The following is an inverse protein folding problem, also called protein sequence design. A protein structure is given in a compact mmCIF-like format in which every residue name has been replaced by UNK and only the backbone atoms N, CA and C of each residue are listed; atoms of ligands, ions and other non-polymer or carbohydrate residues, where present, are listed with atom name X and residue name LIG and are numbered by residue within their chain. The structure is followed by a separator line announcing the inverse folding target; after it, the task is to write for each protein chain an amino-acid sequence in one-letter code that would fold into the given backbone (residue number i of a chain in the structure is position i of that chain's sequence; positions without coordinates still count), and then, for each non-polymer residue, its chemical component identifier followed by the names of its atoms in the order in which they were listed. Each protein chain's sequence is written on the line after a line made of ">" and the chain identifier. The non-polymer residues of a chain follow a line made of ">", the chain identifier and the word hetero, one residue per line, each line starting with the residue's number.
data_IF_086871597377
#
_entry.id   IF_086871597377
#
_cell.length_a   1.000
_cell.length_b   1.000
_cell.length_c   1.000
_cell.angle_alpha   90.00
_cell.angle_beta   90.00
_cell.angle_gamma   90.00
#
_symmetry.space_group_name_H-M   'P 1'
#
loop_
_entity.id
_entity.type
_entity.pdbx_description
1 polymer ?
#
# COMPACT_ATOMS: atom_id res chain seq x y z
N UNK A 1 21.11 6.69 16.92
CA UNK A 1 21.95 5.85 15.71
C UNK A 1 20.99 4.36 15.01
N UNK A 2 20.90 4.32 14.15
CA UNK A 2 20.20 3.50 13.83
C UNK A 2 20.39 2.84 12.41
N UNK A 3 21.29 1.53 12.42
CA UNK A 3 21.64 0.91 11.19
C UNK A 3 20.47 -0.18 10.63
N UNK A 4 20.73 0.58 9.30
CA UNK A 4 19.67 -0.25 8.33
C UNK A 4 19.77 -1.63 8.16
N UNK A 5 19.24 -2.34 8.00
CA UNK A 5 18.74 -3.85 7.86
C UNK A 5 18.12 -3.56 6.44
N UNK A 6 16.77 -3.09 6.06
CA UNK A 6 15.75 -3.03 5.12
C UNK A 6 15.68 -1.13 4.51
N UNK A 7 15.49 -1.02 3.38
CA UNK A 7 15.15 0.25 3.20
C UNK A 7 13.60 -0.49 2.96
N UNK A 8 12.52 0.62 2.77
CA UNK A 8 11.34 0.79 2.23
C UNK A 8 11.08 1.16 0.83
N UNK A 9 10.78 1.26 -0.34
CA UNK A 9 10.44 1.46 -1.24
C UNK A 9 8.97 1.74 -1.74
N UNK A 10 8.33 3.06 -1.41
CA UNK A 10 6.94 3.43 -1.27
C UNK A 10 6.62 4.40 -2.71
N UNK A 11 6.23 4.44 -3.32
CA UNK A 11 5.46 5.12 -4.05
C UNK A 11 5.20 6.31 -3.87
N UNK A 12 4.48 6.67 -3.06
CA UNK A 12 3.85 8.06 -1.94
C UNK A 12 5.23 9.02 -2.07
N UNK A 13 6.15 8.52 -2.12
CA UNK A 13 7.77 9.04 -1.98
C UNK A 13 7.93 9.84 -3.16
N UNK A 14 7.58 9.60 -3.94
CA UNK A 14 7.33 10.44 -5.46
C UNK A 14 6.97 11.91 -5.11
N UNK A 15 5.83 11.94 -4.45
CA UNK A 15 5.13 13.00 -3.99
C UNK A 15 5.92 14.24 -3.53
N UNK A 16 6.83 13.24 -2.57
CA UNK A 16 7.80 14.40 -2.26
C UNK A 16 9.15 14.76 -2.93
N UNK A 17 8.90 14.39 -4.09
CA UNK A 17 10.20 15.13 -5.11
C UNK A 17 9.49 15.71 -6.15
N UNK A 18 8.49 16.48 -5.89
CA UNK A 18 7.66 17.72 -6.57
C UNK A 18 7.56 19.13 -5.76
N UNK A 19 6.81 19.68 -6.39
CA UNK A 19 6.91 21.38 -5.81
C UNK A 19 5.69 21.35 -5.18
N UNK A 20 4.93 20.20 -5.10
CA UNK A 20 3.47 20.49 -4.11
C UNK A 20 3.82 20.77 -3.17
N UNK A 21 3.06 21.73 -2.44
CA UNK A 21 3.06 22.20 -1.10
C UNK A 21 1.95 21.57 -0.58
N UNK A 22 0.96 21.21 -1.29
CA UNK A 22 -0.69 21.19 -0.86
C UNK A 22 -0.73 19.36 -0.44
N UNK A 23 0.36 18.80 -0.03
CA UNK A 23 0.47 17.42 0.48
C UNK A 23 0.95 17.53 1.85
N UNK A 24 0.47 16.14 2.42
CA UNK A 24 1.14 15.59 3.77
C UNK A 24 2.02 15.78 4.29
N UNK A 25 3.19 15.50 2.91
CA UNK A 25 4.41 15.83 3.16
C UNK A 25 5.31 17.56 2.69
N UNK A 26 5.77 18.08 2.94
CA UNK A 26 6.74 19.18 2.10
C UNK A 26 7.55 18.57 1.16
N UNK A 27 7.72 18.98 0.11
CA UNK A 27 8.47 18.93 -1.06
C UNK A 27 10.39 18.65 -0.29
N UNK A 28 10.76 18.00 -0.55
CA UNK A 28 12.31 17.43 -0.12
C UNK A 28 13.12 18.85 -0.92
N UNK A 29 13.87 19.67 -0.49
CA UNK A 29 15.35 20.37 -0.67
C UNK A 29 16.23 19.44 -1.48
N UNK A 30 16.30 19.83 -3.00
CA UNK A 30 17.02 19.68 -3.66
C UNK A 30 18.73 19.61 -3.22
N UNK A 31 19.25 18.56 -3.06
CA UNK A 31 20.38 18.09 -2.39
C UNK A 31 20.53 17.40 -1.16
N UNK A 32 19.37 17.55 -0.43
CA UNK A 32 19.22 16.74 0.38
C UNK A 32 18.92 15.39 0.31
N UNK A 33 19.25 14.25 1.36
CA UNK A 33 19.29 12.78 1.54
C UNK A 33 17.49 12.64 1.21
N UNK A 34 17.16 11.45 0.50
CA UNK A 34 16.06 11.08 0.49
C UNK A 34 15.62 10.09 1.56
N UNK A 35 14.48 10.09 2.33
CA UNK A 35 14.00 9.97 3.51
C UNK A 35 12.48 8.67 2.86
N UNK A 36 12.68 7.85 3.82
CA UNK A 36 11.77 7.13 3.52
C UNK A 36 11.49 5.54 5.25
N UNK A 37 10.60 4.88 5.08
CA UNK A 37 10.75 3.60 6.28
C UNK A 37 12.10 2.91 6.07
N UNK A 38 12.79 3.00 7.35
CA UNK A 38 14.08 2.38 7.66
C UNK A 38 13.53 0.58 8.68
N UNK A 39 14.10 0.50 8.64
CA UNK A 39 14.02 -1.17 9.67
C UNK A 39 15.34 -1.52 9.53
N UNK A 40 15.58 -1.65 11.13
CA UNK A 40 16.95 -1.69 11.72
C UNK A 40 17.74 -1.69 12.83
N UNK A 41 18.33 -2.03 13.02
CA UNK A 41 18.99 -1.90 14.90
C UNK A 41 19.39 -1.07 15.34
N UNK A 42 19.05 -0.03 16.60
CA UNK A 42 19.56 0.75 17.13
C UNK A 42 21.41 0.48 17.29
N UNK A 43 22.09 1.01 16.75
CA UNK A 43 23.41 0.63 16.97
C UNK A 43 24.14 1.77 17.95
N UNK A 44 23.22 3.19 18.43
CA UNK A 44 23.70 3.71 19.61
C UNK A 44 22.35 4.46 20.46
N UNK A 45 22.45 4.48 21.28
CA UNK A 45 20.95 5.54 21.95
C UNK A 45 21.19 6.47 22.87
N UNK A 46 20.72 7.46 22.49
CA UNK A 46 21.05 8.80 23.84
C UNK A 46 19.62 8.90 24.33
N UNK A 47 18.63 8.42 24.04
CA UNK A 47 17.08 7.92 24.22
C UNK A 47 16.63 7.28 25.15
N UNK A 48 15.99 7.45 26.45
CA UNK A 48 15.70 6.49 27.59
C UNK A 48 14.85 5.30 27.50
N UNK A 49 13.98 5.65 26.12
CA UNK A 49 12.79 4.33 25.29
C UNK A 49 13.59 3.49 24.66
N UNK A 50 14.85 3.48 24.47
CA UNK A 50 15.42 2.40 23.02
C UNK A 50 17.19 2.26 23.68
N UNK A 51 17.44 0.99 23.51
CA UNK A 51 18.76 0.43 24.03
C UNK A 51 19.53 0.18 22.73
N UNK A 52 20.45 -0.11 22.78
CA UNK A 52 21.21 -0.72 21.50
C UNK A 52 20.91 -1.95 21.64
N UNK A 53 21.00 -2.77 20.14
CA UNK A 53 20.42 -3.49 19.94
C UNK A 53 19.12 -4.04 19.51
N UNK A 54 18.29 -3.23 19.78
CA UNK A 54 16.67 -2.84 19.09
C UNK A 54 16.86 -3.12 18.54
N UNK A 55 15.44 -3.67 17.97
CA UNK A 55 15.07 -3.80 16.18
C UNK A 55 13.99 -2.06 16.52
N UNK A 56 14.03 -1.48 16.00
CA UNK A 56 13.34 -0.63 15.35
C UNK A 56 13.35 -0.02 13.62
N UNK A 57 11.89 0.29 14.17
CA UNK A 57 11.36 1.12 12.50
C UNK A 57 11.00 2.62 12.91
N UNK A 58 11.23 2.99 11.29
CA UNK A 58 10.68 4.31 11.44
C UNK A 58 11.10 5.44 10.53
N UNK A 59 10.88 6.75 10.19
CA UNK A 59 11.67 7.36 9.05
C UNK A 59 12.65 7.67 9.61
N UNK A 60 13.79 7.28 7.93
CA UNK A 60 15.31 7.51 8.37
C UNK A 60 15.51 7.76 6.71
N UNK A 61 17.26 8.32 6.30
CA UNK A 61 17.39 8.31 5.51
C UNK A 61 17.88 7.46 4.57
N UNK A 62 17.74 7.58 2.93
CA UNK A 62 18.23 6.16 2.56
C UNK A 62 19.19 6.57 2.54
N UNK A 63 19.89 5.55 3.44
CA UNK A 63 21.53 5.79 4.12
C UNK A 63 21.72 4.61 4.93
N UNK A 64 22.58 3.63 5.09
CA UNK A 64 23.07 2.39 5.78
C UNK A 64 23.01 2.50 6.86
N UNK A 65 23.10 3.84 7.68
CA UNK A 65 22.92 4.35 8.97
C UNK A 65 22.86 5.65 8.93
N UNK A 66 21.34 5.95 9.93
CA UNK A 66 20.44 7.27 10.10
C UNK A 66 20.82 7.66 11.73
N UNK A 67 20.25 8.74 12.08
CA UNK A 67 20.31 9.48 13.13
C UNK A 67 19.29 9.94 13.38
N UNK A 68 18.15 9.27 13.86
CA UNK A 68 16.88 9.22 14.32
C UNK A 68 16.56 10.26 15.16
N UNK A 69 15.68 10.94 15.29
CA UNK A 69 14.85 11.08 16.44
C UNK A 69 13.21 10.50 16.98
N UNK A 70 13.13 10.10 17.67
CA UNK A 70 12.49 9.47 17.82
C UNK A 70 11.33 9.64 17.66
N UNK A 71 10.54 10.76 18.29
CA UNK A 71 9.60 11.50 18.24
C UNK A 71 9.38 11.88 16.67
N UNK A 72 9.88 12.31 15.96
CA UNK A 72 9.85 13.04 14.43
C UNK A 72 10.39 12.33 13.36
N UNK A 73 10.92 10.93 13.63
CA UNK A 73 11.06 9.94 12.98
C UNK A 73 10.08 8.78 13.35
N UNK A 74 9.08 9.00 14.31
CA UNK A 74 8.06 7.91 14.47
C UNK A 74 8.59 6.66 14.87
N UNK A 75 9.85 7.09 15.23
CA UNK A 75 10.33 5.27 15.76
C UNK A 75 9.57 4.52 16.82
N UNK A 76 9.61 3.38 16.67
CA UNK A 76 9.44 2.12 16.99
C UNK A 76 10.20 1.20 17.60
N UNK A 77 10.45 0.72 18.18
CA UNK A 77 10.61 -0.83 18.71
C UNK A 77 9.75 -1.71 18.11
N UNK A 78 9.75 -2.69 17.35
CA UNK A 78 9.28 -4.28 16.92
C UNK A 78 9.52 -5.40 17.58
N UNK A 79 9.01 -5.65 17.29
CA UNK A 79 9.07 -7.38 17.32
C UNK A 79 10.30 -8.28 16.95
N UNK A 80 10.96 -8.65 17.06
CA UNK A 80 12.15 -9.77 16.61
C UNK A 80 12.50 -10.80 16.65
N UNK A 81 11.03 -11.72 17.44
CA UNK A 81 11.49 -13.15 17.76
C UNK A 81 9.91 -13.52 16.43
N UNK A 82 9.56 -12.49 15.37
CA UNK A 82 8.96 -12.95 14.55
C UNK A 82 9.80 -13.65 13.41
N UNK A 83 9.47 -14.57 12.85
CA UNK A 83 10.37 -15.87 12.31
C UNK A 83 10.75 -14.39 10.58
N UNK A 84 10.17 -13.42 10.22
CA UNK A 84 10.35 -12.56 9.39
C UNK A 84 10.42 -11.49 9.61
N UNK A 85 11.05 -10.98 9.99
CA UNK A 85 11.29 -9.17 10.78
C UNK A 85 10.63 -8.06 9.10
N UNK A 86 10.99 -8.80 7.52
CA UNK A 86 10.52 -7.87 6.80
C UNK A 86 8.85 -7.33 7.29
N UNK A 87 8.04 -8.54 7.55
CA UNK A 87 6.69 -8.02 8.02
C UNK A 87 6.24 -7.14 8.59
N UNK A 88 7.26 -6.32 9.34
CA UNK A 88 7.24 -4.78 9.80
C UNK A 88 7.15 -4.29 8.81
N UNK A 89 7.24 -3.96 7.79
CA UNK A 89 6.94 -3.35 6.39
C UNK A 89 5.56 -3.59 5.88
N UNK A 90 5.56 -4.81 5.69
CA UNK A 90 4.20 -5.74 5.39
C UNK A 90 3.05 -5.73 6.51
N UNK A 91 2.48 -6.94 6.52
CA UNK A 91 1.43 -7.15 7.12
C UNK A 91 1.30 -6.40 8.45
N UNK A 92 2.05 -6.29 9.07
CA UNK A 92 2.33 -5.50 10.72
C UNK A 92 3.01 -3.94 10.31
N UNK A 93 3.01 -3.69 9.23
CA UNK A 93 3.43 -2.20 8.84
C UNK A 93 2.05 -1.29 8.83
N UNK A 94 2.57 -0.41 7.91
CA UNK A 94 1.49 0.86 7.44
C UNK A 94 0.98 0.41 6.50
N UNK A 95 1.73 -0.80 5.43
CA UNK A 95 0.44 -1.05 4.65
C UNK A 95 -0.49 -1.99 5.26
N UNK A 96 -0.40 -3.27 6.10
CA UNK A 96 -1.84 -4.08 6.81
C UNK A 96 -2.71 -2.89 7.35
N UNK A 97 -2.24 -1.97 7.90
CA UNK A 97 -3.05 -1.29 9.00
C UNK A 97 -3.89 -0.43 7.60
N UNK A 98 -2.96 0.11 6.62
CA UNK A 98 -3.90 0.81 4.88
C UNK A 98 -5.12 -0.30 4.83
N UNK A 99 -4.21 -1.59 4.68
CA UNK A 99 -5.42 -2.68 4.00
C UNK A 99 -6.44 -2.90 4.77
N UNK A 100 -6.29 -3.03 5.91
CA UNK A 100 -6.96 -3.24 6.61
C UNK A 100 -8.39 -2.02 6.93
N UNK A 101 -7.94 -0.98 7.63
CA UNK A 101 -8.37 0.11 7.79
C UNK A 101 -9.50 0.32 6.10
N UNK A 102 -8.53 0.38 5.17
CA UNK A 102 -9.95 0.73 4.26
C UNK A 102 -10.76 -0.19 3.16
N UNK A 103 -10.37 -1.34 3.86
CA UNK A 103 -11.64 -2.69 3.07
C UNK A 103 -12.42 -2.69 4.39
N UNK A 104 -11.83 -2.59 5.87
CA UNK A 104 -13.14 -2.74 6.26
C UNK A 104 -13.88 -1.78 7.19
N UNK A 105 -13.13 -0.79 7.22
CA UNK A 105 -13.78 0.62 8.13
C UNK A 105 -13.63 1.85 6.86
N UNK A 106 -13.47 2.16 5.91
CA UNK A 106 -13.58 2.73 4.85
C UNK A 106 -14.41 2.63 3.89
N UNK A 107 -14.31 1.56 3.14
CA UNK A 107 -15.26 0.84 2.26
C UNK A 107 -15.97 -0.10 2.84
N UNK A 108 -16.19 -0.59 4.07
CA UNK A 108 -17.21 -1.23 4.97
C UNK A 108 -17.18 -2.67 4.17
N UNK A 109 -16.39 -3.11 3.66
CA UNK A 109 -16.67 -4.10 2.95
C UNK A 109 -17.13 -5.90 3.83
N UNK A 110 -18.49 -6.47 3.31
CA UNK A 110 -18.96 -7.61 4.40
C UNK A 110 -18.74 -8.81 2.99
N UNK A 111 -19.40 -9.88 3.93
CA UNK A 111 -19.16 -11.30 3.12
C UNK A 111 -20.18 -11.51 1.55
N UNK A 112 -19.78 -11.41 1.03
CA UNK A 112 -20.50 -11.35 -0.27
C UNK A 112 -20.31 -10.73 -1.11
N UNK A 113 -20.01 -9.68 -0.36
CA UNK A 113 -19.18 -8.37 -1.50
C UNK A 113 -18.78 -8.65 -2.72
N UNK A 114 -18.69 -7.89 -3.98
CA UNK A 114 -17.80 -8.09 -4.77
C UNK A 114 -16.58 -6.88 -4.85
N UNK A 115 -15.63 -7.20 -4.44
CA UNK A 115 -14.36 -6.15 -3.91
C UNK A 115 -13.82 -6.01 -5.22
N UNK A 116 -13.44 -5.06 -5.22
CA UNK A 116 -12.29 -4.52 -6.54
C UNK A 116 -11.37 -4.24 -6.09
N UNK A 117 -9.86 -4.60 -6.79
CA UNK A 117 -8.42 -3.12 -5.93
C UNK A 117 -7.80 -3.30 -7.23
N UNK A 118 -7.36 -1.77 -7.22
CA UNK A 118 -6.37 -1.44 -8.20
C UNK A 118 -5.40 -2.04 -7.69
N UNK A 119 -4.20 -1.66 -8.63
CA UNK A 119 -2.44 -2.26 -8.18
C UNK A 119 -2.72 -3.61 -7.08
N UNK A 120 -3.49 -4.62 -7.75
CA UNK A 120 -3.55 -5.73 -6.74
C UNK A 120 -2.54 -7.03 -6.49
N UNK A 121 -1.41 -6.43 -6.98
CA UNK A 121 -0.10 -6.89 -7.03
C UNK A 121 0.56 -6.30 -6.51
N UNK A 122 1.03 -4.98 -6.15
CA UNK A 122 1.34 -3.83 -5.66
C UNK A 122 1.49 -3.92 -3.75
N UNK A 123 2.12 -3.56 -2.92
CA UNK A 123 2.50 -3.99 -1.56
C UNK A 123 0.95 -4.09 -1.21
N UNK A 124 0.09 -2.80 -1.35
CA UNK A 124 -0.85 -2.63 -0.41
C UNK A 124 -2.10 -3.34 -0.66
N UNK A 125 -2.02 -3.26 -1.89
CA UNK A 125 -2.86 -4.20 -3.06
C UNK A 125 -3.35 -5.74 -2.59
N UNK A 126 -1.86 -6.51 -2.55
CA UNK A 126 -1.69 -8.00 -2.31
C UNK A 126 -2.82 -7.89 -0.88
N UNK A 127 -2.12 -7.05 0.01
CA UNK A 127 -3.03 -7.31 1.48
C UNK A 127 -4.63 -7.01 1.56
N UNK A 128 -4.73 -5.73 0.52
CA UNK A 128 -6.23 -5.72 0.36
C UNK A 128 -7.07 -6.76 0.12
N UNK A 129 -6.35 -7.06 -1.03
CA UNK A 129 -7.20 -8.30 -1.53
C UNK A 129 -7.41 -9.51 -0.57
N UNK A 130 -6.16 -9.39 0.33
CA UNK A 130 -6.46 -10.92 1.72
C UNK A 130 -6.92 -10.82 2.40
N UNK A 131 -7.18 -9.16 2.65
CA UNK A 131 -8.31 -8.87 4.07
C UNK A 131 -9.88 -8.89 3.27
N UNK A 132 -10.03 -8.52 2.12
CA UNK A 132 -11.24 -8.61 1.84
C UNK A 132 -11.42 -10.49 1.62
N UNK A 133 -10.40 -10.90 0.90
CA UNK A 133 -11.04 -12.58 1.28
C UNK A 133 -11.54 -12.94 2.76
N UNK A 134 -10.56 -12.43 3.79
CA UNK A 134 -10.92 -13.50 4.94
C UNK A 134 -12.26 -12.85 5.96
N UNK A 135 -12.81 -11.54 5.10
CA UNK A 135 -13.81 -10.91 5.35
C UNK A 135 -14.96 -11.68 4.29
N UNK A 136 -14.48 -13.04 3.90
CA UNK A 136 -16.11 -13.31 3.19
C UNK A 136 -15.99 -12.72 1.46
N UNK A 137 -15.44 -11.55 0.84
CA UNK A 137 -15.89 -11.03 -0.58
C UNK A 137 -15.31 -11.87 -1.29
N UNK A 138 -15.96 -11.30 -2.51
CA UNK A 138 -15.33 -12.19 -4.11
C UNK A 138 -14.61 -11.14 -4.79
N UNK A 139 -13.37 -11.37 -4.30
CA UNK A 139 -11.98 -10.38 -4.89
C UNK A 139 -11.98 -10.42 -6.47
N UNK A 140 -11.64 -8.82 -6.90
CA UNK A 140 -11.53 -8.53 -8.24
C UNK A 140 -10.08 -7.67 -8.40
N UNK A 141 -9.15 -8.08 -9.49
CA UNK A 141 -7.74 -7.24 -9.14
C UNK A 141 -7.48 -6.65 -10.14
N UNK A 142 -6.75 -5.73 -10.41
CA UNK A 142 -6.55 -4.94 -11.63
C UNK A 142 -5.01 -5.01 -11.41
N UNK A 143 -4.43 -5.71 -12.36
CA UNK A 143 -2.74 -5.79 -12.40
C UNK A 143 -2.41 -5.60 -13.65
N UNK A 144 -0.78 -5.54 -14.03
CA UNK A 144 -0.69 -5.49 -15.53
C UNK A 144 0.54 -6.55 -15.81
N UNK A 145 0.07 -7.00 -16.68
CA UNK A 145 0.74 -8.15 -17.29
C UNK A 145 0.56 -9.65 -16.91
N UNK A 146 0.09 -10.18 -17.63
CA UNK A 146 -0.49 -11.83 -17.68
C UNK A 146 0.09 -12.69 -16.19
N UNK A 147 1.46 -12.28 -16.39
CA UNK A 147 2.47 -13.05 -14.67
C UNK A 147 1.55 -12.85 -13.39
N UNK A 148 1.47 -11.38 -13.49
CA UNK A 148 0.92 -10.89 -12.27
C UNK A 148 -0.19 -11.30 -11.98
N UNK A 149 -1.38 -11.36 -13.10
CA UNK A 149 -2.66 -11.79 -13.16
C UNK A 149 -2.69 -13.49 -12.44
N UNK A 150 -2.05 -13.87 -13.04
CA UNK A 150 -2.15 -15.20 -12.70
C UNK A 150 -1.35 -16.02 -11.21
N UNK A 151 -0.79 -14.58 -10.91
CA UNK A 151 -0.53 -15.14 -9.40
C UNK A 151 -1.27 -14.31 -8.65
N UNK A 152 -1.93 -13.47 -9.01
CA UNK A 152 -3.35 -13.44 -8.18
C UNK A 152 -4.03 -13.84 -8.32
N UNK A 153 -4.31 -14.80 -9.31
CA UNK A 153 -5.69 -16.01 -8.87
C UNK A 153 -4.89 -17.35 -8.44
N UNK A 154 -3.71 -18.00 -8.83
CA UNK A 154 -3.64 -19.09 -8.66
C UNK A 154 -3.06 -19.09 -7.15
N UNK A 155 -2.20 -18.25 -6.70
CA UNK A 155 -1.49 -17.99 -5.58
C UNK A 155 -2.00 -17.63 -4.35
N UNK A 156 -2.42 -16.13 -4.27
CA UNK A 156 -3.30 -15.30 -3.76
C UNK A 156 -4.78 -15.49 -3.92
N UNK A 157 -5.36 -16.49 -5.08
CA UNK A 157 -6.36 -17.31 -4.94
C UNK A 157 -7.61 -16.29 -4.64
N UNK A 158 -7.32 -15.25 -5.65
CA UNK A 158 -8.99 -14.15 -5.63
C UNK A 158 -9.51 -14.84 -6.78
N UNK A 159 -11.00 -13.94 -6.97
CA UNK A 159 -12.11 -14.26 -7.87
C UNK A 159 -11.20 -14.60 -9.51
N UNK A 160 -10.54 -13.04 -9.85
CA UNK A 160 -10.58 -12.94 -11.02
C UNK A 160 -9.30 -12.34 -10.99
N UNK A 161 -8.38 -11.82 -11.74
CA UNK A 161 -7.35 -10.58 -11.83
C UNK A 161 -7.72 -10.11 -13.85
N UNK A 162 -8.03 -8.68 -13.80
CA UNK A 162 -7.80 -7.88 -14.92
C UNK A 162 -6.28 -7.28 -15.31
N UNK A 163 -5.88 -7.84 -16.78
CA UNK A 163 -4.89 -7.33 -17.10
C UNK A 163 -4.99 -5.97 -17.99
N UNK A 164 -5.20 -4.77 -17.36
CA UNK A 164 -5.44 -3.62 -17.63
C UNK A 164 -4.70 -3.34 -18.87
N UNK A 165 -2.94 -3.98 -19.09
CA UNK A 165 -2.65 -3.85 -20.16
C UNK A 165 -3.12 -4.38 -21.51
N UNK A 166 -4.31 -5.45 -21.97
CA UNK A 166 -4.27 -6.16 -22.43
C UNK A 166 -6.24 -6.28 -22.79
N UNK A 167 -6.92 -6.38 -21.06
CA UNK A 167 -8.38 -6.46 -21.28
C UNK A 167 -8.25 -4.69 -21.25
N UNK A 168 -10.08 -4.60 -21.70
CA UNK A 168 -11.01 -3.46 -21.43
C UNK A 168 -11.68 -3.29 -19.62
N UNK A 169 -10.97 -2.86 -19.04
CA UNK A 169 -11.33 -2.65 -17.63
C UNK A 169 -12.90 -2.52 -17.68
N UNK A 170 -13.47 -1.51 -18.70
CA UNK A 170 -14.88 -1.21 -18.34
C UNK A 170 -15.78 -2.80 -18.70
N UNK A 171 -15.38 -3.33 -20.13
CA UNK A 171 -16.18 -4.46 -20.60
C UNK A 171 -15.97 -5.90 -19.45
N UNK A 172 -14.69 -5.61 -19.18
CA UNK A 172 -14.36 -7.01 -17.73
C UNK A 172 -15.32 -6.56 -16.58
N UNK A 173 -15.51 -5.59 -16.57
CA UNK A 173 -16.22 -5.26 -15.42
C UNK A 173 -17.38 -5.35 -15.24
N UNK A 174 -18.40 -4.94 -16.68
CA UNK A 174 -19.26 -4.93 -17.08
C UNK A 174 -19.95 -6.90 -16.83
N UNK A 175 -19.05 -7.90 -16.44
CA UNK A 175 -19.47 -9.08 -16.62
C UNK A 175 -19.53 -9.64 -15.25
N UNK A 176 -18.94 -8.68 -13.87
CA UNK A 176 -19.47 -9.19 -12.93
C UNK A 176 -20.80 -8.81 -12.23
N UNK A 177 -21.47 -9.75 -12.11
CA UNK A 177 -22.68 -10.01 -11.46
C UNK A 177 -23.25 -9.10 -10.39
N UNK A 178 -24.04 -8.19 -10.37
CA UNK A 178 -24.32 -7.60 -9.36
C UNK A 178 -23.49 -6.07 -9.36
N UNK A 179 -22.22 -5.89 -9.88
CA UNK A 179 -21.23 -4.74 -10.23
C UNK A 179 -20.70 -5.03 -8.81
N UNK A 180 -19.59 -3.88 -8.83
CA UNK A 180 -18.69 -3.96 -7.83
C UNK A 180 -19.37 -2.81 -6.29
N UNK A 181 -19.12 -3.54 -5.87
CA UNK A 181 -19.87 -2.85 -3.89
C UNK A 181 -18.85 -2.34 -3.14
N UNK A 182 -17.75 -2.37 -3.67
CA UNK A 182 -16.43 -1.95 -2.63
C UNK A 182 -15.24 -1.75 -3.77
N UNK A 183 -14.71 -0.95 -4.15
CA UNK A 183 -13.11 -0.55 -4.84
C UNK A 183 -12.21 0.22 -3.70
N UNK A 184 -11.27 -0.63 -3.77
CA UNK A 184 -9.66 -0.42 -3.45
C UNK A 184 -9.03 0.46 -3.96
N UNK A 185 -8.99 1.89 -4.35
CA UNK A 185 -8.54 2.33 -5.23
C UNK A 185 -6.89 3.10 -4.90
N UNK A 186 -6.09 2.29 -5.63
CA UNK A 186 -4.38 3.04 -5.18
C UNK A 186 -3.95 3.50 -6.64
N UNK A 187 -4.68 3.72 -7.56
CA UNK A 187 -4.52 4.57 -8.73
C UNK A 187 -4.89 5.76 -9.01
N UNK A 188 -6.45 5.64 -9.05
CA UNK A 188 -7.27 7.03 -9.51
C UNK A 188 -7.16 7.17 -11.30
N UNK A 189 -7.05 8.30 -11.51
CA UNK A 189 -7.65 8.71 -13.28
C UNK A 189 -7.88 7.79 -13.95
N UNK A 190 -7.84 7.37 -15.59
CA UNK A 190 -8.67 6.61 -16.43
C UNK A 190 -9.23 4.89 -15.70
N UNK A 191 -8.39 4.58 -14.59
CA UNK A 191 -8.57 3.59 -14.08
C UNK A 191 -10.05 3.52 -13.58
N UNK A 192 -10.21 4.70 -12.24
CA UNK A 192 -11.18 4.99 -11.73
C UNK A 192 -12.67 5.34 -12.70
N UNK A 193 -12.10 6.03 -13.76
CA UNK A 193 -13.25 6.40 -14.85
C UNK A 193 -13.63 4.95 -15.12
N UNK A 194 -13.13 3.98 -15.81
CA UNK A 194 -13.83 2.71 -15.90
C UNK A 194 -14.55 1.88 -15.00
N UNK A 195 -14.08 2.27 -14.21
CA UNK A 195 -14.73 1.70 -12.60
C UNK A 195 -15.88 2.09 -12.23
N UNK A 196 -16.30 3.58 -11.99
CA UNK A 196 -17.08 4.18 -11.90
C UNK A 196 -18.72 3.48 -12.56
N UNK A 197 -18.63 3.60 -13.73
CA UNK A 197 -20.37 2.85 -14.03
C UNK A 197 -20.09 1.08 -13.92
N UNK A 198 -19.57 0.67 -13.81
CA UNK A 198 -19.27 -0.67 -13.17
C UNK A 198 -19.57 -0.67 -11.32
N UNK A 199 -19.77 0.30 -10.89
CA UNK A 199 -20.04 -0.02 -9.12
C UNK A 199 -21.77 -0.41 -9.15
N UNK A 200 -21.99 -1.23 -8.06
CA UNK A 200 -23.03 -1.38 -7.88
C UNK A 200 -23.42 -0.04 -7.17
N UNK A 201 -24.89 0.20 -7.06
CA UNK A 201 -26.03 1.22 -6.49
C UNK A 201 -25.30 0.88 -4.89
N UNK A 202 -25.38 2.08 -3.97
CA UNK A 202 -24.63 1.88 -3.06
C UNK A 202 -23.47 2.00 -3.03
N UNK A 203 -22.33 1.83 -4.27
CA UNK A 203 -20.98 0.97 -4.20
C UNK A 203 -20.18 2.10 -3.15
N UNK A 204 -18.82 1.70 -2.92
CA UNK A 204 -18.26 2.27 -1.89
C UNK A 204 -16.41 1.90 -2.61
N UNK A 205 -16.22 3.23 -2.54
CA UNK A 205 -15.05 3.73 -2.65
C UNK A 205 -13.81 3.97 -1.71
N UNK A 206 -12.48 3.28 -1.21
CA UNK A 206 -12.35 4.18 -0.72
C UNK A 206 -10.60 4.17 -1.27
N UNK A 207 -10.29 5.84 -1.34
CA UNK A 207 -9.12 6.47 -1.86
C UNK A 207 -8.04 6.16 -1.22
N UNK A 208 -7.01 5.18 -1.44
CA UNK A 208 -5.93 4.79 -0.53
C UNK A 208 -4.72 5.69 -1.12
N UNK A 209 -5.01 5.50 -2.22
CA UNK A 209 -3.71 6.18 -3.55
C UNK A 209 -3.98 7.00 -4.97
N UNK A 210 -3.04 7.21 -5.34
CA UNK A 210 -3.87 8.31 -6.62
C UNK A 210 -2.11 8.05 -7.58
N UNK A 211 -1.63 7.15 -7.66
CA UNK A 211 -0.33 6.57 -8.32
C UNK A 211 -0.16 7.33 -9.77
N UNK A 212 -1.12 6.87 -10.85
CA UNK A 212 -1.57 7.95 -11.78
C UNK A 212 -1.35 9.31 -12.03
N UNK A 213 -1.41 10.15 -10.62
CA UNK A 213 -1.04 11.28 -11.13
C UNK A 213 0.67 11.50 -9.60
N UNK A 214 0.93 10.30 -9.29
CA UNK A 214 1.87 10.65 -8.95
C UNK A 214 3.56 11.06 -9.83
N UNK A 215 3.16 10.76 -10.85
CA UNK A 215 4.33 11.25 -11.99
C UNK A 215 3.73 12.89 -12.87
N UNK A 216 4.71 14.00 -13.48
CA UNK A 216 3.89 15.34 -13.61
C UNK A 216 3.94 16.73 -12.46
N UNK A 217 2.67 17.09 -12.73
CA UNK A 217 2.63 18.11 -11.79
C UNK A 217 1.60 17.86 -10.14
N UNK A 218 1.45 17.10 -10.32
CA UNK A 218 1.00 15.89 -9.03
C UNK A 218 -0.53 16.59 -9.19
N UNK A 219 -1.16 17.46 -10.10
CA UNK A 219 -2.59 17.90 -9.89
C UNK A 219 -3.15 16.69 -10.88
N UNK A 220 -3.76 16.54 -10.64
CA UNK A 220 -5.01 15.04 -11.17
C UNK A 220 -6.46 15.85 -11.86
N UNK A 221 -7.02 15.47 -12.73
CA UNK A 221 -8.21 16.05 -13.41
C UNK A 221 -9.12 15.13 -12.52
N UNK A 222 -10.48 15.95 -12.39
CA UNK A 222 -11.26 14.69 -11.68
C UNK A 222 -12.01 14.04 -12.09
N UNK A 223 -12.82 12.77 -12.27
CA UNK A 223 -13.04 11.99 -12.89
C UNK A 223 -14.08 12.04 -13.83
N UNK A 224 -14.12 11.94 -15.50
CA UNK A 224 -14.92 12.27 -16.26
C UNK A 224 -16.20 11.48 -16.05
N UNK A 225 -16.34 10.51 -15.71
CA UNK A 225 -17.55 9.58 -15.11
C UNK A 225 -17.93 10.49 -13.79
N UNK A 226 -17.89 11.80 -13.36
CA UNK A 226 -18.12 12.15 -12.39
C UNK A 226 -19.79 11.86 -11.90
N UNK A 227 -20.78 11.53 -13.50
CA UNK A 227 -21.95 11.87 -13.00
C UNK A 227 -22.91 10.28 -12.83
N UNK A 228 -21.83 9.48 -12.36
CA UNK A 228 -22.10 8.19 -12.17
C UNK A 228 -21.81 8.08 -10.29
N UNK A 229 -21.59 8.71 -9.84
CA UNK A 229 -21.28 9.16 -8.41
C UNK A 229 -22.96 9.23 -7.61
N UNK A 230 -23.75 10.49 -8.65
CA UNK A 230 -24.94 10.81 -8.53
C UNK A 230 -26.34 9.38 -8.70
N UNK A 231 -25.51 8.96 -10.32
CA UNK A 231 -26.52 7.76 -10.63
C UNK A 231 -26.87 6.50 -9.89
N UNK A 232 -25.83 6.27 -9.12
CA UNK A 232 -25.17 4.95 -8.50
C UNK A 232 -25.33 5.35 -6.70
N UNK A 233 -25.76 6.88 -6.62
CA UNK A 233 -25.72 6.96 -5.08
C UNK A 233 -24.04 6.47 -4.08
N UNK A 234 -23.21 6.95 -5.14
CA UNK A 234 -21.55 6.19 -4.51
C UNK A 234 -21.54 6.67 -3.27
N UNK A 235 -20.59 6.32 -2.31
CA UNK A 235 -19.50 7.18 -1.50
C UNK A 235 -18.07 7.05 -1.61
N UNK A 236 -17.59 8.15 -2.07
CA UNK A 236 -16.07 8.18 -1.91
C UNK A 236 -15.41 8.64 -0.91
N UNK A 237 -14.43 8.01 -0.56
CA UNK A 237 -14.33 8.84 1.03
C UNK A 237 -12.36 8.30 0.88
N UNK A 238 -11.56 9.14 0.77
CA UNK A 238 -10.53 9.59 1.14
C UNK A 238 -9.87 8.91 2.84
N UNK A 239 -8.75 8.44 2.68
CA UNK A 239 -8.46 7.83 4.03
C UNK A 239 -6.60 7.95 4.28
N UNK A 240 -6.07 7.77 5.47
CA UNK A 240 -4.65 8.16 5.40
C UNK A 240 -4.41 7.49 6.90
N UNK A 241 -3.83 7.00 6.88
CA UNK A 241 -3.06 5.72 8.08
C UNK A 241 -2.38 6.28 8.92
N UNK A 242 -1.78 7.48 9.16
CA UNK A 242 -1.13 7.95 10.19
C UNK A 242 -2.71 8.80 11.17
N UNK A 243 -3.83 9.00 10.79
CA UNK A 243 -4.79 9.73 11.56
C UNK A 243 -5.42 8.39 12.31
N UNK A 244 -4.52 7.42 11.44
CA UNK A 244 -5.55 6.33 12.84
C UNK A 244 -4.43 5.84 13.94
N UNK A 245 -3.25 6.24 13.88
CA UNK A 245 -1.87 5.58 14.30
C UNK A 245 -2.67 5.12 16.28
N UNK A 246 -3.16 5.94 16.86
CA UNK A 246 -3.86 5.25 17.94
C UNK A 246 -3.98 3.93 18.09
N UNK A 247 -5.33 3.70 16.86
CA UNK A 247 -5.48 2.06 16.42
C UNK A 247 -4.26 1.05 16.65
N UNK A 248 -3.01 1.67 15.97
CA UNK A 248 -1.88 1.28 15.71
C UNK A 248 -1.55 -0.34 16.07
N UNK A 249 -1.46 -0.69 17.47
CA UNK A 249 -1.71 -1.79 18.61
C UNK A 249 -2.77 -2.84 18.38
N UNK A 250 -4.00 -2.21 18.54
CA UNK A 250 -5.02 -3.29 17.88
C UNK A 250 -5.06 -3.39 16.63
N UNK A 251 -4.49 -2.69 15.47
CA UNK A 251 -4.62 -3.35 14.03
C UNK A 251 -3.40 -4.29 14.10
N UNK A 252 -2.51 -4.07 14.62
CA UNK A 252 -1.20 -4.99 14.51
C UNK A 252 -1.30 -6.38 15.27
N UNK A 253 -2.19 -6.18 16.54
CA UNK A 253 -2.47 -7.28 17.21
C UNK A 253 -3.24 -8.81 16.15
N UNK A 254 -4.22 -7.72 15.37
CA UNK A 254 -5.17 -8.53 14.43
C UNK A 254 -4.71 -8.77 13.57
N UNK A 255 -3.73 -7.96 12.82
CA UNK A 255 -3.32 -8.73 11.66
C UNK A 255 -2.01 -10.20 11.95
N UNK A 256 -1.46 -9.76 13.11
CA UNK A 256 -0.39 -10.95 13.51
C UNK A 256 -0.85 -11.98 14.12
N UNK A 257 -2.21 -12.00 14.56
CA UNK A 257 -3.37 -13.11 14.36
C UNK A 257 -3.79 -13.90 13.08
N UNK A 258 -3.53 -12.40 12.34
CA UNK A 258 -3.94 -13.63 10.77
C UNK A 258 -2.60 -14.17 10.33
N UNK A 259 -1.59 -13.21 10.44
CA UNK A 259 -0.35 -13.93 9.82
C UNK A 259 0.02 -15.05 10.56
N UNK A 260 0.39 -15.56 11.78
CA UNK A 260 0.33 -16.61 12.87
C UNK A 260 -0.15 -17.65 12.11
N UNK A 261 -1.90 -17.48 11.54
CA UNK A 261 -2.51 -18.28 11.14
C UNK A 261 -2.25 -18.86 9.49
N UNK A 262 -1.29 -17.98 8.95
CA UNK A 262 -1.42 -18.11 7.92
C UNK A 262 -2.34 -17.55 6.52
N UNK A 263 -3.32 -16.65 7.45
CA UNK A 263 -4.13 -16.33 6.54
C UNK A 263 -3.95 -15.28 5.72
N UNK A 264 -2.86 -14.33 5.73
CA UNK A 264 -2.44 -13.47 5.42
C UNK A 264 -0.89 -13.28 4.84
N UNK A 265 -0.22 -12.85 4.09
CA UNK A 265 1.34 -13.18 4.58
C UNK A 265 1.82 -11.28 3.23
N UNK A 266 2.93 -10.66 2.86
CA UNK A 266 3.60 -10.17 2.16
C UNK A 266 4.46 -10.60 1.63
N UNK A 267 4.37 -10.90 0.15
CA UNK A 267 5.34 -11.30 -0.71
C UNK A 267 6.38 -10.05 -0.95
N UNK A 268 7.39 -10.00 -0.78
CA UNK A 268 8.52 -9.33 -1.09
C UNK A 268 9.36 -9.17 -2.35
N UNK A 269 9.80 -8.34 -2.74
CA UNK A 269 11.01 -7.90 -4.03
C UNK A 269 12.12 -7.54 -2.79
N UNK A 270 12.94 -8.19 -2.68
CA UNK A 270 14.22 -7.60 -2.05
C UNK A 270 15.10 -7.56 -3.30
N UNK A 271 15.75 -6.10 -3.44
CA UNK A 271 17.41 -6.03 -3.85
C UNK A 271 18.09 -6.04 -3.59
N UNK A 272 19.51 -6.09 -3.31
CA UNK A 272 20.44 -6.31 -2.38
C UNK A 272 21.31 -5.43 -2.63
N UNK A 273 22.01 -3.98 -1.53
CA UNK A 273 23.07 -2.98 -1.82
C UNK A 273 21.89 -1.70 -2.00
N UNK A 274 22.59 -0.87 -1.30
CA UNK A 274 22.52 0.68 -1.34
C UNK A 274 22.56 1.27 -2.79
N UNK A 275 23.45 0.75 -3.47
CA UNK A 275 23.72 1.36 -4.96
C UNK A 275 22.65 1.03 -5.83
N UNK A 276 21.84 -0.15 -5.44
CA UNK A 276 20.79 -0.23 -6.52
C UNK A 276 19.44 0.34 -6.25
N UNK A 277 19.25 1.37 -5.07
CA UNK A 277 18.24 1.65 -4.45
C UNK A 277 17.25 2.37 -5.78
N UNK A 278 17.65 3.14 -6.58
CA UNK A 278 17.13 3.59 -7.64
C UNK A 278 16.62 2.18 -8.36
N UNK A 279 17.33 1.57 -8.79
CA UNK A 279 16.60 0.36 -9.44
C UNK A 279 15.61 -0.04 -8.31
N UNK A 280 15.49 -0.09 -7.81
CA UNK A 280 14.19 -1.13 -6.91
C UNK A 280 13.19 -0.23 -6.65
N UNK A 281 13.28 1.22 -6.49
CA UNK A 281 12.59 1.96 -6.73
C UNK A 281 11.65 2.52 -8.14
N UNK A 282 12.54 2.22 -9.11
CA UNK A 282 11.85 2.23 -10.66
C UNK A 282 10.47 1.16 -10.77
N UNK A 283 11.19 0.24 -9.88
CA UNK A 283 10.07 -1.24 -10.16
C UNK A 283 8.84 -0.64 -9.49
N UNK A 284 8.85 -0.13 -8.70
CA UNK A 284 7.35 0.68 -8.45
C UNK A 284 6.14 1.14 -9.82
N UNK A 285 7.19 1.84 -10.36
CA UNK A 285 6.41 2.72 -11.61
C UNK A 285 6.48 1.89 -12.88
N UNK A 286 7.44 1.05 -13.44
CA UNK A 286 7.75 0.20 -14.28
C UNK A 286 6.51 -1.21 -14.30
N UNK A 287 6.19 -1.50 -12.82
CA UNK A 287 5.40 -2.32 -12.77
C UNK A 287 6.23 -3.34 -12.47
N UNK A 288 7.84 -3.77 -12.39
CA UNK A 288 8.65 -4.74 -11.99
C UNK A 288 8.69 -5.30 -10.82
N UNK A 289 7.54 -5.40 -10.02
CA UNK A 289 7.93 -6.04 -8.79
C UNK A 289 6.02 -6.87 -8.24
N UNK A 290 5.73 -7.54 -7.69
CA UNK A 290 4.92 -8.68 -6.92
C UNK A 290 4.94 -8.49 -5.25
N UNK A 291 4.63 -7.92 -4.65
CA UNK A 291 4.18 -7.21 -3.17
C UNK A 291 5.28 -6.17 -2.96
N UNK A 292 5.54 -6.16 -1.91
CA UNK A 292 6.79 -4.86 -1.17
C UNK A 292 7.89 -4.78 -1.65
N UNK A 293 7.90 -3.99 -1.93
CA UNK A 293 10.05 -3.86 -2.66
C UNK A 293 10.71 -3.06 -1.75
N UNK A 294 11.29 -3.63 -1.37
CA UNK A 294 12.57 -3.41 0.21
C UNK A 294 14.01 -3.43 -0.97
N UNK A 295 15.26 -3.11 -0.52
CA UNK A 295 16.14 -2.81 -0.90
C UNK A 295 17.00 -3.28 0.80
N UNK A 296 17.99 -4.23 0.56
CA UNK A 296 18.54 -5.03 1.60
C UNK A 296 19.88 -4.09 2.05
N UNK A 297 20.14 -4.07 3.10
CA UNK A 297 21.45 -2.77 3.01
C UNK A 297 22.86 -3.85 4.21
#
# INVERSE_FOLDING_TARGET
>A
LVRAAYLSMDAGTRMWMTEREDSYQPPLELGTKMVGLVLGHAAASRHAGFAEGDLVRGFGQWAENSVMQPELAGLMKVDDSIDDIRQHFGVLGFNGWTALWGIRETAGVKAGDNVLVSAAAGSTGVLACQVAKILGANVYGLAGGPEKCRWLEEELGITRAIDYKKEDIAAALAKVEGGINAYFDNVGGPILDAVLPNMALYGRIALCGLLAQYEGDGHGRGPEQFDQILMKRLRIEGFFSPDFADQGERLTAELKQWLDQGLIDTPFDVTDGMENVLTAYEKLFTGGNIGKVLVKI
#
